data_IF_348922850265
#
_entry.id   IF_348922850265
#
_cell.length_a   1.000
_cell.length_b   1.000
_cell.length_c   1.000
_cell.angle_alpha   90.00
_cell.angle_beta   90.00
_cell.angle_gamma   90.00
#
_symmetry.space_group_name_H-M   'P 1'
#
loop_
_entity.id
_entity.type
_entity.pdbx_description
1 polymer ?
#
# COMPACT_ATOMS: atom_id res chain seq x y z
N UNK A 1 12.79 -5.96 -4.58
CA UNK A 1 12.49 -4.53 -3.85
C UNK A 1 13.15 -4.31 -2.67
N UNK A 2 13.26 -3.35 -2.61
CA UNK A 2 13.42 -2.99 -1.16
C UNK A 2 12.91 -1.53 -0.47
N UNK A 3 12.35 -1.41 0.91
CA UNK A 3 12.12 -0.39 1.56
C UNK A 3 13.38 0.48 1.45
N UNK A 4 12.93 2.00 0.95
CA UNK A 4 14.32 2.93 0.39
C UNK A 4 14.89 4.03 1.72
N UNK A 5 13.57 4.33 2.67
CA UNK A 5 14.32 5.15 3.21
C UNK A 5 13.53 4.33 4.64
N UNK A 6 13.46 5.11 5.93
CA UNK A 6 13.03 5.12 7.76
C UNK A 6 13.23 3.89 8.18
N UNK A 7 12.20 3.71 9.22
CA UNK A 7 11.96 2.56 9.87
C UNK A 7 13.18 1.48 9.78
N UNK A 8 12.53 1.26 8.20
CA UNK A 8 12.69 -0.43 7.61
C UNK A 8 13.50 -0.09 6.65
N UNK A 9 14.12 0.88 6.49
CA UNK A 9 15.22 1.05 5.43
C UNK A 9 16.19 -0.36 5.11
N UNK A 10 16.06 -0.46 3.79
CA UNK A 10 17.14 -1.71 3.20
C UNK A 10 16.37 -3.16 3.56
N UNK A 11 15.29 -3.15 4.09
CA UNK A 11 14.45 -4.21 4.06
C UNK A 11 14.35 -4.58 2.99
N UNK A 12 14.36 -6.66 2.45
CA UNK A 12 13.71 -6.93 1.21
C UNK A 12 12.03 -6.98 1.21
N UNK A 13 11.51 -6.64 -0.08
CA UNK A 13 10.30 -7.01 0.02
C UNK A 13 9.98 -8.03 -0.88
N UNK A 14 9.23 -8.78 -0.42
CA UNK A 14 9.18 -9.97 -1.89
C UNK A 14 7.96 -9.28 -3.22
N UNK A 15 8.28 -9.75 -4.59
CA UNK A 15 7.14 -9.35 -5.43
C UNK A 15 6.18 -10.06 -5.71
N UNK A 16 5.00 -9.78 -6.29
CA UNK A 16 3.88 -11.14 -6.63
C UNK A 16 4.36 -11.62 -7.77
N UNK A 17 4.18 -12.58 -8.20
CA UNK A 17 4.43 -13.71 -9.77
C UNK A 17 3.28 -13.42 -10.44
N UNK A 18 3.85 -13.24 -11.65
CA UNK A 18 2.66 -13.15 -12.96
C UNK A 18 2.71 -12.00 -13.80
N UNK A 19 2.19 -12.06 -14.74
CA UNK A 19 1.86 -10.63 -15.70
C UNK A 19 0.86 -9.61 -15.25
N UNK A 20 -0.04 -10.09 -14.47
CA UNK A 20 -0.76 -9.44 -13.62
C UNK A 20 -0.62 -7.92 -13.32
N UNK A 21 0.03 -7.96 -12.21
CA UNK A 21 0.93 -7.14 -11.45
C UNK A 21 2.16 -6.38 -11.98
N UNK A 22 2.15 -4.89 -11.77
CA UNK A 22 3.03 -3.87 -12.49
C UNK A 22 3.70 -3.64 -11.19
N UNK A 23 5.18 -4.23 -11.00
CA UNK A 23 5.83 -3.58 -10.02
C UNK A 23 6.06 -1.91 -9.57
N UNK A 24 5.72 -1.97 -9.07
CA UNK A 24 6.06 -0.28 -9.01
C UNK A 24 7.58 0.22 -8.35
N UNK A 25 8.58 0.60 -9.57
CA UNK A 25 9.95 0.45 -9.44
C UNK A 25 10.51 1.25 -8.17
N UNK A 26 11.66 1.03 -8.01
CA UNK A 26 12.17 1.84 -6.29
C UNK A 26 11.77 3.24 -6.90
N UNK A 27 12.71 3.04 -7.83
CA UNK A 27 12.46 4.69 -8.28
C UNK A 27 11.35 5.43 -8.05
N UNK A 28 10.13 4.91 -8.92
CA UNK A 28 8.94 5.70 -9.22
C UNK A 28 8.34 5.47 -7.73
N UNK A 29 8.55 4.48 -6.55
CA UNK A 29 8.75 4.74 -5.35
C UNK A 29 8.94 6.00 -4.25
N UNK A 30 10.14 6.11 -4.49
CA UNK A 30 10.88 7.02 -4.00
C UNK A 30 10.83 8.30 -4.88
N UNK A 31 10.43 9.03 -6.07
CA UNK A 31 9.59 10.28 -6.44
C UNK A 31 8.23 10.26 -5.97
N UNK A 32 7.51 9.15 -5.14
CA UNK A 32 6.14 9.35 -5.24
C UNK A 32 5.88 9.97 -3.76
N UNK A 33 6.80 9.06 -2.91
CA UNK A 33 6.83 10.03 -1.56
C UNK A 33 8.35 10.67 -1.51
N UNK A 34 8.48 11.45 -2.11
CA UNK A 34 9.45 12.75 -2.14
C UNK A 34 7.85 13.84 -2.63
N UNK A 35 7.55 13.58 -3.38
CA UNK A 35 6.09 14.53 -3.72
C UNK A 35 5.16 14.72 -2.51
N UNK A 36 4.95 13.14 -2.32
CA UNK A 36 4.02 13.41 -0.85
C UNK A 36 4.54 14.44 0.63
N UNK A 37 5.95 13.83 0.50
CA UNK A 37 6.63 14.27 1.39
C UNK A 37 6.25 16.06 1.54
N UNK A 38 6.65 16.77 0.43
CA UNK A 38 6.68 17.98 0.14
C UNK A 38 5.40 18.45 0.40
N UNK A 39 4.28 17.46 -0.65
CA UNK A 39 3.56 18.47 -0.58
C UNK A 39 2.17 18.38 1.26
N UNK A 40 2.25 17.68 2.01
CA UNK A 40 1.81 17.02 3.28
C UNK A 40 2.94 17.46 4.75
N UNK A 41 4.11 18.20 4.04
CA UNK A 41 5.42 17.82 5.34
C UNK A 41 5.37 17.30 6.01
N UNK A 42 5.93 16.16 5.31
CA UNK A 42 5.95 14.41 5.90
C UNK A 42 4.66 13.38 5.91
N UNK A 43 4.94 12.69 6.13
CA UNK A 43 3.82 11.18 6.68
C UNK A 43 4.17 11.15 7.69
N UNK A 44 4.10 11.64 8.99
CA UNK A 44 4.50 11.07 10.38
C UNK A 44 2.76 11.39 10.47
N UNK A 45 2.47 9.84 11.29
CA UNK A 45 0.95 9.58 11.57
C UNK A 45 -0.11 9.79 10.77
N UNK A 46 0.02 9.58 9.45
CA UNK A 46 -0.86 9.41 8.35
C UNK A 46 -1.53 8.10 8.33
N UNK A 47 -2.55 7.98 8.06
CA UNK A 47 -3.73 6.76 7.86
C UNK A 47 -3.42 6.94 6.49
N UNK A 48 -3.47 6.06 5.90
CA UNK A 48 -2.85 5.37 4.77
C UNK A 48 -4.05 4.23 3.95
N UNK A 49 -4.95 4.59 3.12
CA UNK A 49 -5.56 3.46 2.28
C UNK A 49 -4.46 3.11 1.14
N UNK A 50 -4.70 1.88 0.74
CA UNK A 50 -4.04 1.48 -0.44
C UNK A 50 -5.18 0.21 -1.24
N UNK A 51 -5.87 0.58 -2.00
CA UNK A 51 -6.94 0.25 -2.82
C UNK A 51 -6.40 -1.04 -3.61
N UNK A 52 -5.32 -0.86 -4.02
CA UNK A 52 -5.06 -1.79 -5.00
C UNK A 52 -3.82 -2.05 -5.09
N UNK A 53 -3.24 -3.01 -3.35
CA UNK A 53 -2.36 -2.78 -3.06
C UNK A 53 -1.27 -3.43 -3.92
N UNK A 54 -1.00 -4.86 -4.53
CA UNK A 54 -0.41 -5.33 -5.34
C UNK A 54 0.62 -5.96 -3.96
N UNK A 55 1.87 -5.98 -4.14
CA UNK A 55 2.69 -6.44 -3.48
C UNK A 55 2.71 -5.73 -1.74
N UNK A 56 1.90 -4.71 -1.73
CA UNK A 56 1.85 -3.55 -0.57
C UNK A 56 3.08 -2.57 -0.15
N UNK A 57 4.10 -2.14 -1.54
CA UNK A 57 5.33 -1.64 -0.97
C UNK A 57 5.15 -0.06 -1.32
N UNK A 58 3.86 0.58 -1.92
CA UNK A 58 3.93 2.09 -1.10
C UNK A 58 3.43 2.09 0.29
N UNK A 59 2.19 1.21 0.71
CA UNK A 59 1.90 1.37 2.14
C UNK A 59 3.02 1.00 2.97
N UNK A 60 3.85 -0.08 2.84
CA UNK A 60 5.29 -0.64 3.58
C UNK A 60 6.20 0.60 3.57
N UNK A 61 6.35 1.42 2.38
CA UNK A 61 7.02 2.70 1.97
C UNK A 61 6.63 3.38 2.75
N UNK A 62 5.43 4.08 3.35
CA UNK A 62 4.96 4.68 3.72
C UNK A 62 4.92 4.64 5.44
N UNK A 63 4.84 3.39 6.16
CA UNK A 63 5.10 2.92 7.15
C UNK A 63 6.23 3.32 7.97
N UNK A 64 7.24 3.15 6.69
CA UNK A 64 8.49 3.09 7.03
C UNK A 64 8.96 3.91 7.56
N UNK A 65 8.59 5.31 6.60
CA UNK A 65 8.68 7.01 6.46
C UNK A 65 8.02 7.68 7.81
N UNK A 66 7.02 7.05 8.43
CA UNK A 66 6.65 7.62 9.51
C UNK A 66 4.68 7.57 9.81
N UNK A 67 4.69 6.85 8.86
CA UNK A 67 2.58 6.63 8.97
C UNK A 67 2.35 5.56 9.89
N UNK A 68 1.16 6.05 10.47
CA UNK A 68 0.79 5.15 11.77
C UNK A 68 0.16 4.05 11.36
N UNK A 69 -0.75 4.08 10.28
CA UNK A 69 -1.38 2.79 9.63
C UNK A 69 -1.96 2.86 8.53
N UNK A 70 -2.07 1.83 7.99
CA UNK A 70 -2.21 1.52 6.44
C UNK A 70 -3.21 0.30 6.75
N UNK A 71 -4.23 0.11 5.25
CA UNK A 71 -5.35 -0.75 5.25
C UNK A 71 -4.71 -0.87 3.58
N UNK A 72 -4.66 -2.35 3.65
CA UNK A 72 -4.17 -2.64 2.52
C UNK A 72 -5.23 -3.32 1.34
N UNK A 73 -5.73 -3.23 0.43
CA UNK A 73 -6.68 -3.60 -0.06
C UNK A 73 -6.24 -4.98 -1.17
N UNK A 74 -6.45 -5.89 -1.60
CA UNK A 74 -5.94 -6.88 -2.47
C UNK A 74 -7.07 -8.35 -2.56
N UNK A 75 -7.38 -8.52 -3.78
CA UNK A 75 -8.77 -9.10 -4.62
C UNK A 75 -7.39 -10.64 -4.92
N UNK A 76 -6.58 -10.07 -5.17
CA UNK A 76 -5.24 -11.48 -6.13
C UNK A 76 -5.03 -12.21 -4.83
N UNK A 77 -4.97 -13.81 -5.12
CA UNK A 77 -5.05 -14.26 -3.74
C UNK A 77 -3.28 -14.14 -3.82
N UNK A 78 -2.26 -14.60 -4.59
CA UNK A 78 -1.15 -14.34 -4.40
C UNK A 78 -0.48 -13.22 -4.41
N UNK A 79 -1.12 -11.99 -4.84
CA UNK A 79 -0.58 -10.85 -4.37
C UNK A 79 -1.11 -10.58 -3.06
N UNK A 80 -2.02 -11.15 -2.36
CA UNK A 80 -2.27 -11.01 -0.93
C UNK A 80 -1.85 -11.96 -0.44
N UNK A 81 -1.02 -12.66 -0.63
CA UNK A 81 -0.25 -13.62 -0.28
C UNK A 81 0.86 -13.05 0.72
N UNK A 82 1.80 -12.40 -0.70
CA UNK A 82 2.73 -11.58 -0.94
C UNK A 82 2.76 -10.46 0.61
N UNK A 83 1.98 -9.91 0.24
CA UNK A 83 1.75 -8.94 1.47
C UNK A 83 1.48 -9.31 2.97
N UNK A 84 0.86 -10.34 3.05
CA UNK A 84 1.14 -11.06 4.21
C UNK A 84 2.26 -10.90 4.71
N UNK A 85 3.26 -11.88 3.75
CA UNK A 85 4.34 -12.47 3.71
C UNK A 85 5.59 -10.99 4.04
N UNK A 86 5.23 -10.04 3.53
CA UNK A 86 5.64 -8.74 3.99
C UNK A 86 5.39 -7.96 4.49
N UNK A 87 4.55 -8.11 5.42
CA UNK A 87 4.03 -7.51 6.81
C UNK A 87 4.64 -8.34 7.69
N UNK A 88 4.59 -9.65 7.30
CA UNK A 88 5.62 -10.34 8.29
C UNK A 88 6.78 -9.87 8.43
N UNK A 89 7.42 -9.99 7.29
CA UNK A 89 9.11 -9.74 7.22
C UNK A 89 9.43 -8.34 7.92
N UNK A 90 8.32 -7.47 7.94
CA UNK A 90 8.71 -5.99 8.78
C UNK A 90 8.17 -6.15 10.15
N UNK A 91 7.81 -7.47 10.69
CA UNK A 91 7.06 -7.50 12.15
C UNK A 91 6.23 -6.37 12.16
N UNK A 92 4.97 -6.38 11.35
CA UNK A 92 3.98 -5.18 11.60
C UNK A 92 2.66 -5.92 12.33
N UNK A 93 1.98 -5.40 13.68
CA UNK A 93 0.92 -5.99 14.24
C UNK A 93 -0.61 -5.33 12.99
N UNK A 94 -1.65 -6.01 12.96
CA UNK A 94 -2.52 -5.14 12.40
C UNK A 94 -2.91 -3.61 12.92
N UNK A 95 -2.94 -2.96 14.19
CA UNK A 95 -3.06 -2.22 14.69
C UNK A 95 -1.67 -0.95 13.44
N UNK A 96 -1.35 -1.72 12.58
CA UNK A 96 -0.28 -0.37 12.14
C UNK A 96 -0.41 -0.93 10.35
N UNK A 97 -0.70 -1.97 10.18
CA UNK A 97 -0.78 -2.99 8.73
C UNK A 97 -1.33 -3.95 8.76
N UNK A 98 -2.99 -3.45 7.99
CA UNK A 98 -4.11 -4.03 8.02
C UNK A 98 -4.88 -4.98 6.53
N UNK A 99 -4.26 -5.56 6.33
CA UNK A 99 -4.60 -6.50 5.19
C UNK A 99 -6.02 -6.80 5.05
N UNK A 100 -6.80 -6.28 3.72
CA UNK A 100 -8.37 -6.61 3.36
C UNK A 100 -7.76 -7.84 2.29
N UNK A 101 -8.41 -8.58 2.15
CA UNK A 101 -8.94 -9.68 1.18
C UNK A 101 -10.14 -9.46 0.36
N UNK A 102 -9.70 -9.14 -1.14
CA UNK A 102 -11.19 -9.53 -1.74
C UNK A 102 -11.35 -7.85 -2.43
N UNK A 103 -12.09 -7.64 -3.57
CA UNK A 103 -11.91 -6.79 -4.42
C UNK A 103 -12.64 -5.16 -3.77
N UNK A 104 -11.82 -4.52 -3.81
CA UNK A 104 -12.49 -3.26 -3.04
C UNK A 104 -13.27 -2.56 -3.75
N UNK A 105 -13.10 -2.54 -5.24
CA UNK A 105 -14.58 -2.09 -5.54
C UNK A 105 -16.43 -2.58 -5.10
N UNK A 106 -16.28 -3.94 -4.75
CA UNK A 106 -17.42 -4.92 -4.40
C UNK A 106 -17.24 -4.56 -2.45
N UNK A 107 -16.35 -4.37 -2.33
CA UNK A 107 -16.60 -4.85 -0.40
C UNK A 107 -16.24 -2.78 -0.07
N UNK A 108 -16.09 -2.27 -0.45
CA UNK A 108 -15.59 -1.00 -0.59
C UNK A 108 -14.47 -1.22 0.82
N UNK A 109 -13.98 -0.10 1.17
CA UNK A 109 -12.47 0.02 2.06
C UNK A 109 -12.75 -0.37 3.63
N UNK A 110 -12.40 -1.02 4.18
CA UNK A 110 -12.33 -1.07 5.84
C UNK A 110 -11.90 -0.17 6.65
N UNK A 111 -12.98 0.88 7.35
CA UNK A 111 -12.83 1.67 8.22
C UNK A 111 -11.48 1.31 9.51
N UNK A 112 -10.73 2.26 9.04
CA UNK A 112 -9.80 2.13 10.44
C UNK A 112 -10.33 2.89 11.78
N UNK A 113 -11.53 3.55 11.48
CA UNK A 113 -12.00 4.28 12.70
C UNK A 113 -11.60 5.60 13.20
N UNK A 114 -10.58 6.27 12.26
CA UNK A 114 -10.27 7.83 11.72
C UNK A 114 -10.37 7.70 10.20
N UNK A 115 -10.29 8.90 9.43
CA UNK A 115 -10.48 9.53 8.16
C UNK A 115 -8.92 8.72 7.87
N UNK A 116 -9.14 8.74 6.22
CA UNK A 116 -7.80 8.60 5.47
C UNK A 116 -6.86 9.75 5.51
N UNK A 117 -6.01 9.75 5.76
CA UNK A 117 -4.78 11.48 5.11
C UNK A 117 -4.78 11.16 3.59
N UNK A 118 -4.17 9.68 3.38
CA UNK A 118 -3.52 9.05 2.22
C UNK A 118 -3.97 7.78 1.32
N UNK A 119 -4.64 8.47 0.49
CA UNK A 119 -5.35 7.26 -0.51
C UNK A 119 -4.01 6.95 -1.63
N UNK A 120 -3.90 5.68 -1.71
CA UNK A 120 -3.52 4.97 -3.16
C UNK A 120 -4.07 4.56 -4.22
N UNK A 121 -4.52 5.18 -5.29
CA UNK A 121 -5.23 4.16 -6.42
C UNK A 121 -4.72 3.86 -7.54
N UNK A 122 -4.00 3.07 -7.84
CA UNK A 122 -3.45 2.29 -8.90
C UNK A 122 -4.04 1.07 -9.53
N UNK A 123 -5.14 1.32 -10.27
CA UNK A 123 -6.31 0.20 -10.19
C UNK A 123 -5.49 -0.49 -11.61
N UNK A 124 -5.92 -2.24 -11.48
CA UNK A 124 -5.32 -2.61 -12.82
C UNK A 124 -6.07 -2.27 -14.30
N UNK A 125 -5.29 -2.55 -15.43
CA UNK A 125 -5.80 -1.30 -16.60
C UNK A 125 -7.12 -1.46 -17.16
N UNK A 126 -7.52 -2.97 -16.48
CA UNK A 126 -8.89 -3.25 -17.24
C UNK A 126 -9.93 -2.37 -16.46
N UNK A 127 -9.37 -1.71 -15.48
CA UNK A 127 -10.64 -1.49 -14.41
C UNK A 127 -11.30 -0.18 -14.94
N UNK A 128 -12.56 0.20 -14.91
CA UNK A 128 -13.47 1.24 -15.41
C UNK A 128 -13.16 2.10 -14.44
N UNK A 129 -13.03 3.55 -14.97
CA UNK A 129 -12.36 4.83 -13.72
C UNK A 129 -14.17 5.01 -12.92
N UNK A 130 -15.25 4.79 -13.48
CA UNK A 130 -16.12 5.61 -12.81
C UNK A 130 -16.25 4.38 -11.64
N UNK A 131 -15.91 2.90 -11.53
CA UNK A 131 -16.41 2.24 -10.59
C UNK A 131 -15.08 2.53 -9.04
N UNK A 132 -14.27 3.33 -9.61
CA UNK A 132 -13.16 3.88 -8.38
C UNK A 132 -13.43 5.08 -7.79
N UNK A 133 -14.22 5.90 -8.75
CA UNK A 133 -14.87 7.18 -7.98
C UNK A 133 -15.83 6.98 -7.10
N UNK A 134 -16.66 6.14 -7.72
CA UNK A 134 -17.68 5.79 -6.90
C UNK A 134 -17.30 4.73 -5.31
N UNK A 135 -15.73 4.92 -5.08
CA UNK A 135 -15.76 4.00 -3.36
C UNK A 135 -16.03 5.19 -2.71
#
# INVERSE_FOLDING_TARGET
MRIIAGEFRGRKLDAPRGDGTRPTTDRVRESLMSALVSLRDGLDGAVVLDAFAGSGALSLEALSRGADTAVLCERDRDAAAVIERNITTLRLGRDRARLVRGDVLKRGAAAPGRPFDLVFLDPPYATDPAEIFGL
#
